data_IF_506249996082
#
_entry.id   IF_506249996082
#
_cell.length_a   1.000
_cell.length_b   1.000
_cell.length_c   1.000
_cell.angle_alpha   90.00
_cell.angle_beta   90.00
_cell.angle_gamma   90.00
#
_symmetry.space_group_name_H-M   'P 1'
#
loop_
_entity.id
_entity.type
_entity.pdbx_description
1 polymer ?
#
# COMPACT_ATOMS: atom_id res chain seq x y z
N UNK A 1 4.51 -3.00 -25.52
CA UNK A 1 4.46 -4.20 -26.63
C UNK A 1 3.66 -4.71 -27.70
N UNK A 2 2.96 -4.54 -29.11
CA UNK A 2 2.08 -4.82 -29.65
C UNK A 2 1.71 -5.99 -29.36
N UNK A 3 0.54 -6.42 -30.31
CA UNK A 3 -0.11 -7.90 -30.57
C UNK A 3 1.08 -8.49 -31.71
N UNK A 4 0.95 -9.88 -31.41
CA UNK A 4 1.30 -10.90 -32.82
C UNK A 4 1.07 -10.36 -34.06
N UNK A 5 1.48 -10.50 -35.07
CA UNK A 5 0.98 -10.00 -36.68
C UNK A 5 0.94 -11.44 -37.20
N UNK A 6 0.09 -11.73 -38.41
CA UNK A 6 0.65 -12.73 -38.68
C UNK A 6 1.68 -12.29 -40.09
N UNK A 7 2.69 -13.39 -40.18
CA UNK A 7 3.88 -13.47 -41.07
C UNK A 7 3.77 -14.44 -42.58
N UNK A 8 3.65 -13.78 -43.66
CA UNK A 8 3.93 -14.57 -44.60
C UNK A 8 4.93 -15.41 -44.86
N UNK A 9 4.97 -16.49 -45.04
CA UNK A 9 6.17 -17.59 -45.58
C UNK A 9 7.25 -16.63 -46.06
N UNK A 10 8.32 -16.56 -45.37
CA UNK A 10 9.54 -15.51 -46.28
C UNK A 10 9.09 -14.06 -45.56
N UNK A 11 8.32 -13.66 -44.78
CA UNK A 11 7.81 -11.99 -44.33
C UNK A 11 9.03 -11.77 -43.34
N UNK A 12 9.42 -10.47 -43.34
CA UNK A 12 10.04 -10.15 -41.83
C UNK A 12 8.82 -9.87 -40.84
N UNK A 13 10.03 -10.10 -39.44
CA UNK A 13 9.44 -9.85 -38.52
C UNK A 13 9.41 -8.72 -37.78
N UNK A 14 8.66 -8.12 -37.74
CA UNK A 14 8.66 -6.45 -36.62
C UNK A 14 9.84 -7.15 -35.38
N UNK A 15 10.56 -6.03 -35.26
CA UNK A 15 11.52 -5.78 -33.92
C UNK A 15 11.05 -4.53 -33.19
N UNK A 16 10.41 -5.27 -32.08
CA UNK A 16 10.11 -4.02 -31.22
C UNK A 16 11.39 -3.82 -29.90
N UNK A 17 12.05 -2.72 -30.26
CA UNK A 17 12.60 -2.54 -28.62
C UNK A 17 12.40 -2.25 -27.67
N UNK A 18 13.40 -3.05 -26.94
CA UNK A 18 12.84 -3.30 -25.27
C UNK A 18 13.51 -2.49 -24.77
N UNK A 19 12.43 -1.19 -24.14
CA UNK A 19 13.32 -0.12 -23.30
C UNK A 19 12.92 -0.91 -21.63
N UNK A 20 13.96 -0.58 -20.85
CA UNK A 20 14.30 -0.93 -19.57
C UNK A 20 14.44 0.01 -18.52
N UNK A 21 13.64 0.05 -17.85
CA UNK A 21 13.68 1.53 -16.81
C UNK A 21 14.15 1.17 -15.13
N UNK A 22 15.01 1.84 -14.57
CA UNK A 22 15.47 1.51 -13.19
C UNK A 22 14.83 2.56 -12.07
N UNK A 23 14.32 1.78 -11.47
CA UNK A 23 13.71 2.73 -10.01
C UNK A 23 14.87 2.33 -9.31
N UNK A 24 15.27 3.63 -8.51
CA UNK A 24 15.75 3.79 -7.20
C UNK A 24 15.20 3.52 -5.85
N UNK A 25 15.30 3.13 -4.94
CA UNK A 25 14.95 3.09 -3.64
C UNK A 25 15.96 3.39 -2.47
N UNK A 26 15.32 3.91 -1.66
CA UNK A 26 15.87 4.17 -0.42
C UNK A 26 15.77 3.48 0.58
N UNK A 27 16.77 2.34 1.07
CA UNK A 27 16.52 1.79 2.40
C UNK A 27 16.78 2.69 3.78
N UNK A 28 15.91 2.28 4.65
CA UNK A 28 15.61 2.81 6.01
C UNK A 28 16.05 1.77 7.15
N UNK A 29 16.18 2.49 8.45
CA UNK A 29 16.85 2.09 9.86
C UNK A 29 15.67 2.48 10.34
N UNK A 30 14.32 1.14 11.09
CA UNK A 30 13.63 1.25 12.19
C UNK A 30 13.91 1.04 13.13
N UNK A 31 13.65 1.62 14.48
CA UNK A 31 14.56 0.81 15.67
C UNK A 31 13.59 1.56 16.84
N UNK A 32 13.61 0.72 17.97
CA UNK A 32 13.01 0.98 18.81
C UNK A 32 13.77 0.30 20.30
N UNK A 33 13.88 0.95 21.52
CA UNK A 33 14.09 0.72 22.62
C UNK A 33 13.60 0.57 23.81
N UNK A 34 13.80 0.06 25.15
CA UNK A 34 13.58 -0.05 25.92
C UNK A 34 14.36 0.30 27.04
N UNK A 35 14.35 0.86 28.37
CA UNK A 35 15.09 0.80 29.55
C UNK A 35 14.18 0.50 30.35
N UNK A 36 14.62 -0.43 31.43
CA UNK A 36 14.35 -0.87 32.55
C UNK A 36 15.33 -0.86 33.65
N UNK A 37 15.22 -0.38 34.94
CA UNK A 37 15.93 0.01 36.13
C UNK A 37 15.33 -1.51 37.14
N UNK A 38 16.68 -1.81 37.83
CA UNK A 38 17.15 -2.62 38.58
C UNK A 38 15.74 -2.48 39.30
N UNK A 39 15.14 -1.52 40.04
CA UNK A 39 13.94 -2.02 41.07
C UNK A 39 12.83 -1.98 40.35
N UNK A 40 12.58 -1.72 39.13
CA UNK A 40 11.17 -1.87 38.16
C UNK A 40 11.66 -3.51 38.15
N UNK A 41 12.92 -4.13 37.74
CA UNK A 41 12.74 -5.38 37.71
C UNK A 41 13.11 -6.43 39.03
N UNK A 42 13.01 -5.73 40.37
CA UNK A 42 12.90 -6.11 41.02
C UNK A 42 11.48 -6.29 41.92
N UNK A 43 10.99 -4.96 41.51
CA UNK A 43 10.00 -4.94 42.79
C UNK A 43 8.56 -5.23 41.56
N UNK A 44 8.98 -5.20 39.68
CA UNK A 44 8.15 -5.56 39.20
C UNK A 44 6.70 -6.89 39.47
N UNK A 45 5.55 -7.19 39.61
CA UNK A 45 5.31 -8.26 38.91
C UNK A 45 4.97 -8.56 37.60
N UNK A 46 5.48 -9.53 37.86
CA UNK A 46 5.86 -10.52 36.02
C UNK A 46 6.90 -10.51 35.70
N UNK A 47 7.12 -10.72 34.19
CA UNK A 47 8.25 -10.68 33.33
C UNK A 47 8.49 -9.18 32.71
N UNK A 48 8.64 -8.31 33.55
CA UNK A 48 9.17 -7.07 32.98
C UNK A 48 10.17 -6.43 31.85
N UNK A 49 11.36 -7.75 31.66
CA UNK A 49 12.02 -7.75 30.52
C UNK A 49 11.37 -8.49 29.18
N UNK A 50 10.64 -9.31 29.59
CA UNK A 50 10.03 -10.21 28.10
C UNK A 50 8.55 -9.01 28.04
N UNK A 51 7.98 -8.50 28.51
CA UNK A 51 7.16 -7.18 28.09
C UNK A 51 7.63 -6.60 27.64
N UNK A 52 8.77 -5.78 27.94
CA UNK A 52 10.23 -5.05 27.11
C UNK A 52 10.00 -5.42 25.34
N UNK A 53 10.57 -6.46 25.79
CA UNK A 53 10.98 -7.34 24.27
C UNK A 53 9.57 -7.84 23.40
N UNK A 54 9.30 -8.17 23.60
CA UNK A 54 7.38 -7.88 23.36
C UNK A 54 7.20 -6.92 22.39
N UNK A 55 7.07 -5.70 23.29
CA UNK A 55 6.70 -4.52 22.66
C UNK A 55 7.33 -3.84 21.84
N UNK A 56 8.90 -4.11 22.14
CA UNK A 56 9.95 -3.48 20.82
C UNK A 56 9.29 -4.17 19.41
N UNK A 57 9.37 -5.61 19.38
CA UNK A 57 8.98 -6.49 18.17
C UNK A 57 7.76 -5.71 17.44
N UNK A 58 6.46 -5.65 18.46
CA UNK A 58 5.52 -5.49 18.03
C UNK A 58 5.56 -4.30 17.39
N UNK A 59 6.55 -3.43 18.07
CA UNK A 59 6.78 -1.40 17.48
C UNK A 59 7.43 -1.57 16.33
N UNK A 60 8.47 -2.29 16.11
CA UNK A 60 9.07 -2.48 14.95
C UNK A 60 8.06 -3.32 13.38
N UNK A 61 7.38 -4.43 13.91
CA UNK A 61 6.35 -4.69 13.17
C UNK A 61 5.23 -3.68 12.36
N UNK A 62 4.67 -2.98 13.60
CA UNK A 62 3.91 -2.24 13.43
C UNK A 62 3.98 -0.76 12.46
N UNK A 63 5.49 -0.60 12.62
CA UNK A 63 6.28 0.81 11.53
C UNK A 63 6.20 0.42 10.19
N UNK A 64 6.70 -1.50 10.17
CA UNK A 64 6.85 -2.19 9.08
C UNK A 64 5.31 -1.73 8.39
N UNK A 65 4.49 -2.26 8.65
CA UNK A 65 3.23 -2.44 8.27
C UNK A 65 2.54 -1.08 7.96
N UNK A 66 3.29 0.14 8.60
CA UNK A 66 2.59 1.56 8.74
C UNK A 66 3.39 1.80 7.21
N UNK A 67 4.38 2.03 6.91
CA UNK A 67 5.30 1.97 5.72
C UNK A 67 4.82 1.63 4.51
N UNK A 68 4.27 0.12 4.93
CA UNK A 68 3.84 -0.57 3.58
C UNK A 68 2.68 -0.12 3.03
N UNK A 69 1.26 0.16 4.29
CA UNK A 69 0.54 1.05 4.09
C UNK A 69 0.81 2.66 3.21
N UNK A 70 1.59 3.41 3.95
CA UNK A 70 1.78 4.38 3.48
C UNK A 70 2.13 5.00 2.18
N UNK A 71 2.83 3.76 1.70
CA UNK A 71 3.19 3.65 0.30
C UNK A 71 2.12 3.03 -0.78
N UNK A 72 1.63 2.58 -0.36
CA UNK A 72 0.64 1.86 -1.10
C UNK A 72 -0.16 3.08 -1.58
N UNK A 73 -0.56 3.95 -0.15
CA UNK A 73 -1.65 4.82 -0.53
C UNK A 73 -0.98 5.69 -1.57
N UNK A 74 0.39 5.86 -2.23
CA UNK A 74 0.71 6.80 -3.48
C UNK A 74 0.40 6.05 -4.76
N UNK A 75 -0.35 4.74 -4.74
CA UNK A 75 -0.96 4.19 -6.05
C UNK A 75 -1.17 5.07 -7.06
N UNK A 76 -0.99 4.85 -8.11
CA UNK A 76 -0.84 5.55 -9.41
C UNK A 76 -2.69 5.12 -9.52
N UNK A 77 -3.03 3.91 -9.63
CA UNK A 77 -4.78 3.65 -9.27
C UNK A 77 -5.65 4.06 -8.59
N UNK A 78 -6.78 4.99 -8.54
CA UNK A 78 -7.07 5.70 -7.42
C UNK A 78 -8.64 5.51 -7.85
N UNK A 79 -9.64 5.19 -6.90
CA UNK A 79 -11.18 5.95 -6.71
C UNK A 79 -11.13 6.40 -5.63
N UNK A 80 -11.57 7.92 -6.37
CA UNK A 80 -11.66 8.87 -5.21
C UNK A 80 -13.05 9.37 -5.29
N UNK A 81 -14.11 8.65 -6.00
CA UNK A 81 -15.21 9.64 -6.11
C UNK A 81 -16.11 8.75 -6.37
N UNK A 82 -17.46 8.91 -5.55
CA UNK A 82 -18.53 8.20 -5.19
C UNK A 82 -18.52 6.91 -5.12
N UNK A 83 -17.24 6.16 -4.75
CA UNK A 83 -17.54 4.57 -4.35
C UNK A 83 -17.55 5.05 -3.16
N UNK A 84 -18.66 4.00 -2.74
CA UNK A 84 -19.60 3.41 -1.49
C UNK A 84 -18.42 2.24 -0.75
N UNK A 85 -17.77 2.52 -0.17
CA UNK A 85 -16.81 0.93 0.68
C UNK A 85 -17.73 0.10 1.33
N UNK A 86 -19.19 0.42 1.65
CA UNK A 86 -20.16 -0.60 2.17
C UNK A 86 -20.63 -1.35 1.23
N UNK A 87 -20.71 -0.85 -0.04
CA UNK A 87 -22.00 -1.42 -0.82
C UNK A 87 -21.02 -2.97 -1.67
N UNK A 88 -21.90 -3.72 -2.40
CA UNK A 88 -21.29 -4.47 -2.81
C UNK A 88 -21.11 -3.89 -4.54
N UNK A 89 -21.17 -2.88 -5.36
CA UNK A 89 -20.65 -2.05 -6.43
C UNK A 89 -19.37 -1.79 -6.39
N UNK A 90 -18.58 -1.72 -4.96
CA UNK A 90 -17.36 -1.20 -4.66
C UNK A 90 -16.58 -2.68 -5.60
N UNK A 91 -17.36 -3.72 -5.55
CA UNK A 91 -16.51 -4.85 -5.98
C UNK A 91 -15.94 -4.74 -7.65
N UNK A 92 -17.42 -4.20 -8.26
CA UNK A 92 -17.49 -3.87 -9.83
C UNK A 92 -17.10 -2.78 -9.94
N UNK A 93 -16.42 -1.74 -9.37
CA UNK A 93 -15.97 -0.43 -9.53
C UNK A 93 -14.23 -0.90 -9.69
N UNK A 94 -13.80 -1.99 -8.52
CA UNK A 94 -12.83 -2.63 -8.52
C UNK A 94 -12.18 -2.72 -9.64
N UNK A 95 -13.01 -3.86 -9.98
CA UNK A 95 -12.64 -4.55 -11.17
C UNK A 95 -12.93 -3.86 -12.42
N UNK A 96 -13.55 -3.05 -13.16
CA UNK A 96 -13.25 -1.67 -13.61
C UNK A 96 -12.57 -1.01 -13.85
N UNK A 97 -11.66 -0.49 -12.68
CA UNK A 97 -10.84 0.31 -12.59
C UNK A 97 -9.62 -0.63 -12.57
N UNK A 98 -9.69 -1.88 -12.52
CA UNK A 98 -8.17 -2.49 -13.46
C UNK A 98 -8.72 -3.14 -14.30
N UNK A 99 -9.68 -3.33 -15.01
CA UNK A 99 -9.97 -3.66 -16.93
C UNK A 99 -9.71 -2.17 -17.75
N UNK A 100 -10.08 -1.10 -16.71
CA UNK A 100 -10.02 0.02 -17.67
C UNK A 100 -8.79 0.64 -17.43
N UNK A 101 -7.87 -0.15 -17.35
CA UNK A 101 -6.58 0.47 -17.20
C UNK A 101 -5.56 -0.04 -18.22
N UNK A 102 -6.07 1.78 -19.56
CA UNK A 102 -5.27 1.42 -20.66
C UNK A 102 -4.28 1.64 -20.85
N UNK A 103 -3.38 1.73 -19.49
CA UNK A 103 -1.60 2.38 -19.07
C UNK A 103 -0.77 1.60 -20.41
N UNK A 104 0.10 1.93 -21.18
CA UNK A 104 1.54 1.06 -21.32
C UNK A 104 2.05 0.29 -21.09
N UNK A 105 1.94 0.36 -19.73
CA UNK A 105 2.18 -0.97 -18.32
C UNK A 105 1.17 -1.88 -17.82
N UNK A 106 0.01 -1.64 -18.53
CA UNK A 106 -1.37 -2.54 -17.85
C UNK A 106 -0.77 -3.64 -18.89
N UNK A 107 -0.51 -4.80 -18.36
CA UNK A 107 0.05 -5.90 -19.36
C UNK A 107 -1.37 -6.73 -19.32
N UNK A 108 -1.94 -6.98 -20.46
CA UNK A 108 -3.29 -8.11 -20.53
C UNK A 108 -2.27 -9.36 -19.67
N UNK A 109 -2.64 -9.12 -18.59
CA UNK A 109 -2.04 -10.22 -17.28
C UNK A 109 -3.36 -11.35 -16.89
N UNK A 110 -2.56 -12.56 -17.90
CA UNK A 110 -2.95 -14.07 -16.99
C UNK A 110 -3.00 -14.05 -15.67
N UNK A 111 -3.06 -13.24 -15.00
CA UNK A 111 -3.04 -12.51 -13.29
C UNK A 111 -4.97 -13.17 -13.06
N UNK A 112 -4.91 -13.96 -12.51
CA UNK A 112 -6.11 -14.27 -11.82
C UNK A 112 -6.42 -12.79 -10.70
N UNK A 113 -7.76 -12.61 -11.33
CA UNK A 113 -8.78 -11.61 -10.93
C UNK A 113 -8.84 -11.43 -9.30
N UNK A 114 -8.57 -12.25 -8.85
CA UNK A 114 -9.01 -12.44 -7.47
C UNK A 114 -7.33 -11.65 -6.91
N UNK A 115 -7.94 -11.06 -5.23
CA UNK A 115 -6.90 -10.56 -4.62
C UNK A 115 -7.13 -10.22 -3.50
N UNK A 116 -6.32 -9.42 -2.43
CA UNK A 116 -6.90 -9.37 -1.39
C UNK A 116 -7.47 -7.39 -0.96
N UNK A 117 -8.41 -7.43 -0.54
CA UNK A 117 -9.11 -6.41 -0.44
C UNK A 117 -8.69 -6.39 1.30
N UNK A 118 -7.90 -5.14 1.56
CA UNK A 118 -7.82 -4.75 2.88
C UNK A 118 -8.92 -3.70 3.26
N UNK A 119 -9.68 -3.68 4.50
CA UNK A 119 -10.73 -2.57 4.30
C UNK A 119 -10.78 -2.55 6.26
N UNK A 120 -11.87 -1.59 6.63
CA UNK A 120 -11.72 -0.77 8.19
C UNK A 120 -12.88 -1.97 8.70
N UNK A 121 -12.56 -2.68 9.86
CA UNK A 121 -13.64 -3.74 10.84
C UNK A 121 -14.48 -3.15 10.54
N UNK A 122 -15.32 -1.95 10.54
CA UNK A 122 -16.47 -1.20 10.77
C UNK A 122 -17.27 -1.33 9.66
N UNK A 123 -16.48 -0.74 8.06
CA UNK A 123 -16.92 -0.92 6.65
C UNK A 123 -17.19 -2.46 6.47
N UNK A 124 -16.16 -3.53 6.69
CA UNK A 124 -16.83 -5.22 7.05
C UNK A 124 -18.22 -5.45 7.40
N UNK A 125 -18.56 -4.87 8.90
CA UNK A 125 -19.90 -5.03 9.07
C UNK A 125 -20.56 -4.50 8.43
N UNK A 126 -20.74 -3.32 7.58
CA UNK A 126 -21.59 -2.85 6.84
C UNK A 126 -22.06 -3.40 5.70
N UNK A 127 -20.92 -3.71 5.05
CA UNK A 127 -20.95 -4.69 3.89
C UNK A 127 -21.23 -6.48 4.26
N UNK A 128 -21.06 -6.29 5.28
CA UNK A 128 -21.59 -8.01 5.46
C UNK A 128 -23.50 -8.34 5.46
N UNK A 129 -23.54 -6.61 6.45
CA UNK A 129 -25.18 -6.64 6.50
C UNK A 129 -25.90 -6.13 4.98
N UNK A 130 -25.48 -5.54 3.83
CA UNK A 130 -25.85 -4.94 3.24
C UNK A 130 -25.69 -6.77 1.96
N UNK A 131 -24.53 -7.02 1.78
CA UNK A 131 -24.72 -8.90 1.48
C UNK A 131 -26.27 -9.22 2.36
N UNK A 132 -25.72 -9.46 3.15
CA UNK A 132 -27.09 -10.50 3.96
C UNK A 132 -28.53 -9.92 3.64
N UNK A 133 -28.88 -8.74 2.86
CA UNK A 133 -29.90 -8.19 2.70
C UNK A 133 -30.28 -8.08 1.15
N UNK A 134 -29.07 -8.60 0.37
CA UNK A 134 -29.36 -9.03 -0.78
C UNK A 134 -29.39 -10.27 -1.14
N UNK A 135 -28.62 -11.41 -0.18
CA UNK A 135 -28.94 -12.81 -0.79
C UNK A 135 -30.09 -13.29 0.43
N UNK A 136 -31.37 -13.14 0.06
CA UNK A 136 -32.63 -13.20 0.82
C UNK A 136 -33.02 -14.81 0.90
N UNK A 137 -32.07 -15.40 0.23
CA UNK A 137 -32.33 -17.21 0.05
C UNK A 137 -30.95 -17.80 0.91
N UNK A 138 -31.79 -18.66 1.34
CA UNK A 138 -31.28 -19.87 2.02
C UNK A 138 -30.18 -20.55 1.01
N UNK A 139 -28.86 -20.29 0.94
CA UNK A 139 -28.00 -21.04 0.37
C UNK A 139 -27.12 -20.89 1.48
N UNK A 140 -26.15 -22.37 1.58
CA UNK A 140 -25.20 -22.50 2.85
C UNK A 140 -24.32 -21.20 2.35
N UNK A 141 -24.12 -20.54 1.91
CA UNK A 141 -23.07 -19.69 2.16
C UNK A 141 -23.58 -18.33 2.73
N UNK A 142 -25.13 -18.35 2.96
CA UNK A 142 -25.62 -17.23 3.32
C UNK A 142 -25.69 -17.43 4.80
N UNK A 143 -26.01 -18.60 5.20
CA UNK A 143 -26.31 -19.67 6.78
C UNK A 143 -24.88 -18.95 7.60
N UNK A 144 -23.73 -19.45 7.04
CA UNK A 144 -22.31 -19.45 6.85
C UNK A 144 -21.70 -17.64 7.31
N UNK A 145 -21.88 -17.14 6.67
CA UNK A 145 -21.94 -15.38 7.25
C UNK A 145 -22.54 -15.09 7.82
N UNK A 146 -23.76 -15.36 8.28
CA UNK A 146 -24.27 -15.17 9.64
C UNK A 146 -24.23 -15.82 10.58
N UNK A 147 -24.03 -17.17 10.69
CA UNK A 147 -23.77 -17.59 11.77
C UNK A 147 -22.33 -17.70 12.43
N UNK A 148 -21.75 -17.89 11.46
CA UNK A 148 -20.14 -17.95 12.14
C UNK A 148 -19.12 -16.91 11.56
N UNK A 149 -20.03 -15.96 11.10
CA UNK A 149 -19.10 -14.22 10.94
C UNK A 149 -17.76 -14.53 10.17
N UNK A 150 -17.74 -15.58 9.45
CA UNK A 150 -16.32 -15.62 8.23
C UNK A 150 -16.81 -14.63 6.80
N UNK A 151 -16.41 -13.96 6.67
CA UNK A 151 -16.75 -12.98 5.59
C UNK A 151 -15.16 -12.92 4.73
N UNK A 152 -15.12 -14.25 4.34
CA UNK A 152 -13.79 -14.61 3.82
C UNK A 152 -12.89 -14.40 2.08
N UNK A 153 -14.26 -14.23 1.86
CA UNK A 153 -14.53 -14.19 0.03
C UNK A 153 -15.61 -13.43 -0.65
N UNK A 154 -15.24 -12.41 -1.18
CA UNK A 154 -16.56 -11.98 -1.83
C UNK A 154 -16.02 -10.98 -3.67
N UNK A 155 -16.70 -11.99 -3.78
CA UNK A 155 -16.49 -12.17 -5.99
C UNK A 155 -15.10 -12.47 -5.36
N UNK A 156 -14.64 -13.69 -5.60
CA UNK A 156 -13.14 -13.29 -6.08
C UNK A 156 -12.11 -13.02 -4.49
N UNK A 157 -12.61 -11.97 -4.35
CA UNK A 157 -11.42 -11.04 -3.61
C UNK A 157 -11.46 -11.38 -1.96
N UNK A 158 -9.82 -11.70 -1.05
CA UNK A 158 -10.41 -12.39 0.10
C UNK A 158 -9.98 -10.84 1.05
N UNK A 159 -11.31 -10.82 1.66
CA UNK A 159 -11.41 -9.65 2.50
C UNK A 159 -10.69 -9.75 3.98
N UNK A 160 -9.59 -8.83 4.23
CA UNK A 160 -8.67 -8.57 4.97
C UNK A 160 -9.26 -7.30 6.34
N UNK A 161 -9.45 -7.23 7.03
CA UNK A 161 -9.74 -6.37 8.35
C UNK A 161 -8.75 -5.79 8.66
N UNK A 162 -8.52 -4.37 8.36
CA UNK A 162 -7.33 -3.84 9.30
C UNK A 162 -7.79 -2.30 9.75
N UNK A 163 -7.44 -2.54 11.35
CA UNK A 163 -7.77 -1.56 12.02
C UNK A 163 -6.78 -0.09 11.22
N UNK A 164 -5.84 0.01 10.72
CA UNK A 164 -5.01 0.66 9.88
C UNK A 164 -5.37 1.74 8.58
N UNK A 165 -6.19 0.85 8.59
CA UNK A 165 -7.12 1.94 6.78
C UNK A 165 -8.58 2.50 7.74
N UNK A 166 -8.33 3.60 7.47
CA UNK A 166 -9.72 4.60 7.76
C UNK A 166 -10.42 3.86 7.33
N UNK A 167 -11.74 4.62 8.00
CA UNK A 167 -13.54 4.43 7.31
C UNK A 167 -13.63 5.09 6.28
N UNK A 168 -14.29 4.32 6.02
CA UNK A 168 -14.30 4.92 4.25
C UNK A 168 -13.41 4.73 3.03
N UNK A 169 -12.20 4.22 3.76
CA UNK A 169 -10.88 3.69 2.72
C UNK A 169 -11.06 2.08 2.05
N UNK A 170 -10.53 1.46 1.21
CA UNK A 170 -10.19 0.74 1.34
C UNK A 170 -8.85 0.22 0.35
N UNK A 171 -8.24 -0.41 -0.07
CA UNK A 171 -7.10 -0.96 -1.06
C UNK A 171 -7.20 -2.32 -0.92
N UNK A 172 -7.34 -2.48 -2.47
CA UNK A 172 -7.29 -3.37 -3.24
C UNK A 172 -6.02 -3.99 -4.20
N UNK A 173 -5.29 -5.50 -3.72
CA UNK A 173 -4.00 -5.75 -4.14
C UNK A 173 -3.99 -6.83 -4.85
N UNK A 174 -3.62 -7.07 -5.71
CA UNK A 174 -3.24 -8.80 -6.70
C UNK A 174 -1.82 -8.92 -5.94
N UNK A 175 -1.54 -10.12 -6.25
CA UNK A 175 -0.56 -10.39 -6.24
C UNK A 175 0.75 -9.94 -6.91
N UNK A 176 1.85 -9.58 -6.08
CA UNK A 176 2.97 -8.99 -6.81
C UNK A 176 2.83 -7.67 -7.11
N UNK A 177 2.20 -6.98 -6.47
CA UNK A 177 1.82 -5.38 -6.36
C UNK A 177 2.96 -4.59 -5.81
N UNK A 178 2.93 -5.21 -4.41
CA UNK A 178 4.41 -4.65 -3.66
C UNK A 178 5.20 -5.61 -2.82
N UNK A 179 6.60 -4.91 -2.93
CA UNK A 179 7.87 -5.62 -2.40
C UNK A 179 8.55 -4.77 -1.08
N UNK A 180 8.81 -5.83 -0.53
CA UNK A 180 9.76 -5.30 0.76
C UNK A 180 11.16 -5.73 1.26
N UNK A 181 11.70 -4.83 0.95
CA UNK A 181 13.88 -5.17 0.62
C UNK A 181 13.90 -5.14 1.75
N UNK A 182 14.78 -6.57 2.48
CA UNK A 182 15.23 -6.13 3.73
C UNK A 182 16.70 -6.64 3.56
N UNK A 183 17.30 -5.50 3.78
CA UNK A 183 19.31 -5.40 3.60
C UNK A 183 19.91 -5.62 5.34
N UNK A 184 18.69 -5.93 6.06
CA UNK A 184 19.51 -6.14 7.30
C UNK A 184 17.84 -6.79 8.06
N UNK A 185 17.76 -7.88 8.90
CA UNK A 185 17.02 -8.63 9.43
C UNK A 185 17.12 -8.00 10.75
N UNK A 186 16.11 -7.98 11.86
CA UNK A 186 15.88 -7.48 13.18
C UNK A 186 17.11 -7.88 14.09
N UNK A 187 18.17 -6.94 14.15
CA UNK A 187 19.11 -7.31 15.33
C UNK A 187 18.74 -6.45 16.17
N UNK A 188 18.72 -7.15 17.96
CA UNK A 188 18.35 -7.03 19.27
C UNK A 188 19.78 -6.72 19.97
N UNK A 189 19.96 -5.60 20.59
CA UNK A 189 21.35 -5.84 21.58
C UNK A 189 20.88 -5.46 22.83
N UNK A 190 21.26 -6.09 24.04
CA UNK A 190 21.54 -5.44 25.10
C UNK A 190 22.25 -4.55 25.72
N UNK A 191 22.17 -3.90 26.35
CA UNK A 191 23.34 -2.90 27.21
C UNK A 191 23.11 -2.39 28.63
N UNK A 192 24.03 -2.46 29.31
CA UNK A 192 24.06 -2.24 30.81
C UNK A 192 24.51 -0.70 30.94
N UNK A 193 24.01 -0.16 31.75
CA UNK A 193 24.59 1.59 32.28
C UNK A 193 24.79 0.68 33.97
N UNK A 194 26.17 0.89 33.74
CA UNK A 194 26.37 0.59 35.43
C UNK A 194 26.24 1.42 36.46
N UNK A 195 26.16 2.99 35.58
CA UNK A 195 26.28 4.24 36.88
C UNK A 195 24.75 4.48 37.16
N UNK A 196 23.36 4.12 35.98
CA UNK A 196 22.25 4.59 36.77
C UNK A 196 21.81 2.77 37.06
N UNK A 197 22.47 2.33 37.00
CA UNK A 197 21.58 0.37 37.59
C UNK A 197 20.46 0.64 36.41
N UNK A 198 20.53 0.95 35.16
CA UNK A 198 19.53 0.67 34.30
C UNK A 198 20.14 -0.61 32.58
N UNK A 199 19.13 -1.61 32.44
CA UNK A 199 19.46 -2.00 31.67
C UNK A 199 18.64 -1.64 30.41
N UNK A 200 19.09 -1.63 28.94
CA UNK A 200 18.78 -0.99 27.94
C UNK A 200 18.65 -2.74 27.22
N UNK A 201 17.60 -2.97 26.32
CA UNK A 201 17.70 -3.14 25.10
C UNK A 201 16.99 -2.53 23.87
N UNK A 202 17.49 -2.58 22.94
CA UNK A 202 17.11 -1.74 21.90
C UNK A 202 17.08 -3.47 20.49
N UNK A 203 16.40 -2.73 19.48
CA UNK A 203 16.31 -3.38 18.19
C UNK A 203 16.12 -2.63 17.15
N UNK A 204 16.98 -3.26 15.88
CA UNK A 204 17.15 -2.15 14.67
C UNK A 204 16.43 -3.27 13.81
N UNK A 205 16.10 -3.04 12.70
CA UNK A 205 16.20 -3.34 11.31
C UNK A 205 16.31 -2.67 10.03
N UNK A 206 16.51 -2.82 8.83
CA UNK A 206 17.03 -2.05 8.04
C UNK A 206 16.17 -2.69 6.58
N UNK A 207 15.21 -1.85 5.87
CA UNK A 207 14.29 -1.99 4.95
C UNK A 207 14.16 -1.21 3.86
N UNK A 208 13.45 -1.35 2.78
CA UNK A 208 12.84 -0.57 2.16
C UNK A 208 11.40 -0.97 1.59
N UNK A 209 10.57 -0.63 1.27
CA UNK A 209 9.13 -0.87 0.65
C UNK A 209 8.93 -0.13 -0.77
N UNK A 210 8.79 -0.85 -2.03
CA UNK A 210 8.77 -0.07 -2.61
C UNK A 210 6.98 -0.82 -3.77
N UNK A 211 6.31 -0.13 -4.73
CA UNK A 211 5.73 -0.67 -5.45
C UNK A 211 6.37 -0.94 -6.73
N UNK A 212 5.87 -2.55 -6.58
CA UNK A 212 6.85 -3.33 -7.69
C UNK A 212 6.07 -2.98 -9.51
N UNK A 213 5.03 -3.27 -8.89
CA UNK A 213 3.96 -3.01 -9.82
C UNK A 213 2.41 -2.25 -9.45
N UNK A 214 2.55 -1.19 -10.27
CA UNK A 214 1.31 -0.19 -9.84
C UNK A 214 0.07 -0.88 -10.29
N UNK A 215 -0.28 -1.23 -11.33
CA UNK A 215 -1.36 -1.84 -12.06
C UNK A 215 -2.22 -2.91 -11.59
N UNK A 216 -1.09 -3.28 -10.55
CA UNK A 216 -1.83 -4.63 -9.60
C UNK A 216 -2.30 -3.86 -8.11
N UNK A 217 -2.02 -2.93 -8.04
CA UNK A 217 -2.59 -1.73 -6.67
C UNK A 217 -3.20 -0.76 -6.90
N UNK A 218 -4.46 -1.22 -5.82
CA UNK A 218 -6.17 0.22 -6.22
C UNK A 218 -6.45 0.74 -4.81
N UNK A 219 -6.16 1.77 -4.87
CA UNK A 219 -6.83 2.28 -3.50
C UNK A 219 -7.79 3.12 -3.79
N UNK A 220 -8.79 2.93 -3.02
CA UNK A 220 -10.52 3.45 -2.88
C UNK A 220 -10.34 4.60 -1.70
N UNK A 221 -10.41 5.87 -1.76
CA UNK A 221 -10.13 7.29 -0.90
C UNK A 221 -9.12 7.10 -0.10
N UNK A 222 -8.09 7.51 -0.97
CA UNK A 222 -6.48 7.57 -0.35
C UNK A 222 -6.67 8.68 1.19
N UNK A 223 -5.69 7.76 1.59
CA UNK A 223 -5.55 8.63 3.18
C UNK A 223 -4.46 8.79 3.60
N UNK A 224 -3.75 9.70 4.49
CA UNK A 224 -2.70 10.09 5.09
C UNK A 224 -2.56 8.58 6.48
N UNK A 225 -1.89 8.06 5.88
CA UNK A 225 -1.12 6.80 7.45
C UNK A 225 -0.63 7.78 8.41
N UNK A 226 -1.37 7.55 9.73
CA UNK A 226 -0.03 8.07 10.97
C UNK A 226 1.24 6.67 11.59
N UNK A 227 2.30 7.62 11.41
CA UNK A 227 3.39 6.97 11.71
C UNK A 227 3.95 6.13 10.92
N UNK A 228 3.26 6.67 9.47
CA UNK A 228 3.59 5.92 8.65
C UNK A 228 4.27 6.87 7.81
N UNK A 229 5.95 6.58 6.73
CA UNK A 229 6.67 7.42 5.80
C UNK A 229 6.41 6.34 4.20
N UNK A 230 6.21 7.17 3.52
CA UNK A 230 6.26 6.95 2.31
C UNK A 230 8.16 6.69 2.11
N UNK A 231 7.89 5.55 1.33
CA UNK A 231 10.04 5.12 1.53
C UNK A 231 10.16 5.22 0.22
N UNK A 232 9.03 4.84 -0.77
CA UNK A 232 9.91 4.52 -2.10
C UNK A 232 8.74 5.03 -2.95
N UNK A 233 8.42 5.91 -3.54
CA UNK A 233 7.80 6.43 -4.46
C UNK A 233 7.99 5.46 -6.10
N UNK A 234 7.52 5.30 -6.78
CA UNK A 234 7.59 4.76 -8.21
C UNK A 234 7.36 6.06 -8.67
N UNK A 235 8.94 6.71 -9.21
CA UNK A 235 8.65 7.55 -10.00
C UNK A 235 7.98 7.16 -11.22
N UNK A 236 6.90 7.26 -11.77
CA UNK A 236 6.38 6.92 -13.12
C UNK A 236 6.55 8.31 -13.46
N UNK A 237 7.03 7.95 -14.83
CA UNK A 237 7.82 9.74 -15.16
C UNK A 237 6.56 10.06 -16.20
N UNK A 238 6.37 11.25 -15.43
CA UNK A 238 5.35 11.83 -15.70
C UNK A 238 6.22 12.45 -17.03
N UNK A 239 5.67 11.84 -18.02
CA UNK A 239 5.91 12.74 -19.61
C UNK A 239 4.35 13.52 -19.29
N UNK A 240 3.88 14.07 -18.57
CA UNK A 240 3.47 15.45 -18.53
C UNK A 240 4.25 16.75 -18.11
N UNK A 241 5.29 16.53 -18.67
CA UNK A 241 6.25 17.97 -19.28
C UNK A 241 4.72 18.93 -19.55
N UNK A 242 3.98 19.32 -19.52
CA UNK A 242 3.09 20.25 -19.72
C UNK A 242 3.95 21.49 -19.93
N UNK A 243 4.52 21.57 -21.32
CA UNK A 243 5.19 22.90 -21.79
C UNK A 243 4.76 23.58 -20.98
N UNK A 244 4.49 24.17 -19.81
CA UNK A 244 4.10 25.74 -19.51
C UNK A 244 4.80 26.87 -20.97
N UNK A 245 4.15 26.95 -21.71
CA UNK A 245 4.67 28.05 -22.49
C UNK A 245 4.98 29.13 -21.87
N UNK A 246 5.77 30.09 -21.40
CA UNK A 246 6.30 31.25 -20.39
C UNK A 246 5.77 32.36 -21.65
N UNK A 247 4.64 33.00 -21.19
CA UNK A 247 4.31 33.93 -21.65
C UNK A 247 5.16 35.26 -21.17
N UNK A 248 6.18 35.37 -21.95
CA UNK A 248 7.35 36.67 -21.74
C UNK A 248 6.25 37.22 -22.47
N UNK A 249 5.60 38.50 -21.22
CA UNK A 249 4.87 39.03 -21.83
C UNK A 249 5.51 40.52 -22.23
N UNK A 250 5.53 40.89 -23.35
CA UNK A 250 5.52 42.16 -24.24
C UNK A 250 5.53 43.32 -23.22
N UNK A 251 6.82 43.82 -23.03
CA UNK A 251 6.90 45.17 -22.03
C UNK A 251 6.65 46.41 -23.63
N UNK A 252 5.87 46.77 -23.12
CA UNK A 252 5.30 48.27 -23.96
C UNK A 252 6.17 49.36 -23.44
N UNK A 253 7.14 49.74 -24.16
CA UNK A 253 8.14 50.85 -23.91
C UNK A 253 7.01 51.92 -24.78
N UNK A 254 7.04 52.82 -23.65
CA UNK A 254 6.10 54.21 -24.03
C UNK A 254 7.68 55.22 -24.24
N UNK A 255 7.42 55.78 -25.27
CA UNK A 255 8.13 57.10 -25.71
C UNK A 255 7.58 58.02 -25.31
N UNK A 256 7.87 58.81 -24.29
CA UNK A 256 7.60 60.46 -24.44
C UNK A 256 8.72 61.21 -24.54
N UNK A 257 8.88 62.14 -25.84
CA UNK A 257 9.58 62.75 -26.25
C UNK A 257 8.96 64.43 -25.34
N UNK A 258 9.36 65.38 -24.84
CA UNK A 258 9.12 66.56 -24.83
C UNK A 258 10.59 67.42 -24.76
N UNK A 259 11.28 68.04 -25.62
CA UNK A 259 11.60 68.95 -25.38
C UNK A 259 12.94 69.68 -24.04
#
# INVERSE_FOLDING_TARGET
MGDATDVDEGGAIDYASLSTDTDMFTIKKAGKGVKITDEAALSGYGDPVGEGQRQITMAIASKIDNDILATAMKSRLTLSTGVDVTSLDMVDAIEAAFNDDTSEYAVEDDSPTTGVLFMNPKDVNKLRKAAAENWTRATDLGDNILINGTFGELLGWQIVRSRKIKEGSALAVKPGAMRTYMKRNVLSEKGRDMDHKITKFNADEHYGVAIYDDTKLLVINPFDVEGGTVINQNVTSTKDATVKKSNKGKAVASDTPSK
#
